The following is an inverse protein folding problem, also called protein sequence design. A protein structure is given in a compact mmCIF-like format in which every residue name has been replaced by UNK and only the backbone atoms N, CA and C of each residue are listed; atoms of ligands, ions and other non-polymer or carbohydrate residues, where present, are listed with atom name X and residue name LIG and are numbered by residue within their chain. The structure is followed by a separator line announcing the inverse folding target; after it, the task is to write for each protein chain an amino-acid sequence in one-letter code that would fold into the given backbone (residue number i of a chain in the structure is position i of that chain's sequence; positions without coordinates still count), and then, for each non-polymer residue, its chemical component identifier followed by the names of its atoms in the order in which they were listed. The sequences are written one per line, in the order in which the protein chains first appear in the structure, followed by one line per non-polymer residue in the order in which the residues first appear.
data_IF_072864690598
#
_entry.id   IF_072864690598
#
_cell.length_a   1.000
_cell.length_b   1.000
_cell.length_c   1.000
_cell.angle_alpha   90.00
_cell.angle_beta   90.00
_cell.angle_gamma   90.00
#
_symmetry.space_group_name_H-M   'P 1'
#
loop_
_entity.id
_entity.type
_entity.pdbx_description
1 polymer ?
#
# COMPACT_ATOMS: atom_id res chain seq x y z
N UNK A 1 10.18 9.94 0.00
CA UNK A 1 9.79 8.23 0.19
C UNK A 1 8.45 7.65 -0.33
N UNK A 2 8.09 6.97 -0.74
CA UNK A 2 6.31 6.71 -1.22
C UNK A 2 5.98 5.46 -0.30
N UNK A 3 4.76 5.57 0.11
CA UNK A 3 3.94 4.77 0.71
C UNK A 3 3.22 3.68 0.13
N UNK A 4 3.13 2.49 -0.26
CA UNK A 4 1.80 1.65 -0.51
C UNK A 4 1.05 0.80 0.61
N UNK A 5 0.15 1.49 0.67
CA UNK A 5 -1.02 0.73 1.89
C UNK A 5 -1.72 -0.19 1.14
N UNK A 6 -2.47 -1.26 2.28
CA UNK A 6 -3.30 -2.18 1.74
C UNK A 6 -3.95 -1.92 2.42
N UNK A 7 -5.42 -2.16 2.69
CA UNK A 7 -6.40 -2.54 3.29
C UNK A 7 -6.85 -4.05 3.19
N UNK A 8 -6.61 -4.84 4.59
CA UNK A 8 -7.80 -5.81 4.13
C UNK A 8 -8.82 -6.23 4.85
N UNK A 9 -9.46 -7.16 4.03
CA UNK A 9 -11.10 -7.44 4.64
C UNK A 9 -10.86 -7.58 6.18
N UNK A 10 -11.93 -7.33 6.86
CA UNK A 10 -12.13 -7.62 8.08
C UNK A 10 -10.74 -7.51 9.32
N UNK A 11 -10.48 -6.66 8.06
CA UNK A 11 -9.29 -5.99 9.82
C UNK A 11 -8.97 -4.47 9.50
N UNK A 12 -8.98 -4.04 10.81
CA UNK A 12 -8.68 -2.31 10.74
C UNK A 12 -7.53 -1.85 10.61
N UNK A 13 -7.00 -2.41 10.51
CA UNK A 13 -4.83 -1.92 10.60
C UNK A 13 -5.03 -2.51 9.04
N UNK A 14 -4.34 -1.65 8.62
CA UNK A 14 -3.53 -1.52 7.25
C UNK A 14 -2.66 -2.07 7.27
N UNK A 15 -1.89 -3.06 6.48
CA UNK A 15 -0.22 -3.01 6.10
C UNK A 15 0.22 -2.21 5.16
N UNK A 16 1.42 -2.03 4.81
CA UNK A 16 2.54 -0.93 4.41
C UNK A 16 3.54 -1.13 4.07
N UNK A 17 4.16 -0.90 2.94
CA UNK A 17 5.45 -0.92 2.44
C UNK A 17 5.94 0.63 2.15
N UNK A 18 7.35 0.78 2.07
CA UNK A 18 7.91 2.51 1.79
C UNK A 18 8.71 1.76 0.85
N UNK A 19 8.41 2.65 -0.48
CA UNK A 19 9.20 2.68 -1.56
C UNK A 19 9.75 3.92 -2.09
N UNK A 20 11.29 3.70 -2.57
CA UNK A 20 12.06 4.77 -2.00
C UNK A 20 11.73 5.91 -3.60
N UNK A 21 11.48 5.35 -4.82
CA UNK A 21 11.15 5.65 -5.94
C UNK A 21 9.64 5.55 -5.99
N UNK A 22 9.33 7.03 -7.37
CA UNK A 22 7.74 6.94 -7.42
C UNK A 22 7.87 5.55 -8.20
N UNK A 23 8.60 5.46 -8.82
CA UNK A 23 8.32 3.99 -10.34
C UNK A 23 8.39 3.07 -9.35
N UNK A 24 8.75 2.69 -8.81
CA UNK A 24 9.13 1.35 -7.40
C UNK A 24 7.46 1.10 -7.06
N UNK A 25 7.42 2.56 -6.55
CA UNK A 25 6.25 2.14 -5.53
C UNK A 25 4.52 2.08 -7.02
N UNK A 26 4.63 3.03 -7.75
CA UNK A 26 3.43 2.35 -9.00
C UNK A 26 4.00 1.19 -9.21
N UNK A 27 4.84 0.55 -9.57
CA UNK A 27 5.34 -0.87 -10.54
C UNK A 27 4.29 -1.94 -9.60
N UNK A 28 4.59 -1.61 -7.81
CA UNK A 28 4.04 -2.41 -6.33
C UNK A 28 2.36 -2.28 -6.74
N UNK A 29 1.83 -0.75 -6.89
CA UNK A 29 0.46 -0.13 -6.96
C UNK A 29 -0.03 -0.86 -8.13
N UNK A 30 0.83 -1.28 -9.44
CA UNK A 30 0.28 -1.46 -10.52
C UNK A 30 -0.20 -3.22 -10.33
N UNK A 31 0.98 -4.05 -9.82
CA UNK A 31 0.89 -5.09 -9.92
C UNK A 31 -0.16 -5.95 -8.65
N UNK A 32 -0.51 -5.05 -7.76
CA UNK A 32 -1.70 -5.64 -6.67
C UNK A 32 -3.11 -5.09 -7.25
N UNK A 33 -3.13 -3.97 -8.49
CA UNK A 33 -4.28 -3.73 -8.60
C UNK A 33 -4.88 -4.30 -9.96
N UNK A 34 -3.95 -5.62 -10.59
CA UNK A 34 -3.93 -6.40 -11.66
C UNK A 34 -4.47 -7.31 -10.74
N UNK A 35 -3.71 -8.20 -10.04
CA UNK A 35 -3.90 -9.16 -9.20
C UNK A 35 -5.78 -8.77 -8.23
N UNK A 36 -5.84 -7.92 -7.86
CA UNK A 36 -7.29 -7.80 -7.78
C UNK A 36 -8.41 -7.72 -8.49
N UNK A 37 -7.89 -7.12 -9.50
CA UNK A 37 -8.96 -7.63 -11.14
C UNK A 37 -8.86 -8.91 -11.32
N UNK A 38 -7.86 -9.35 -11.33
CA UNK A 38 -7.50 -11.00 -12.13
C UNK A 38 -7.94 -12.18 -11.30
N UNK A 39 -7.68 -11.59 -9.63
CA UNK A 39 -7.86 -12.84 -8.51
C UNK A 39 -6.98 -13.74 -9.11
N UNK A 40 -5.33 -13.02 -9.06
CA UNK A 40 -4.20 -13.99 -9.35
C UNK A 40 -3.27 -13.04 -9.81
N UNK A 41 -2.19 -13.52 -8.71
CA UNK A 41 -1.76 -14.83 -8.39
C UNK A 41 -2.46 -14.77 -7.01
N UNK A 42 -2.58 -16.06 -6.26
CA UNK A 42 -3.52 -15.77 -4.78
C UNK A 42 -2.91 -14.96 -3.82
N UNK A 43 -0.97 -15.22 -4.05
CA UNK A 43 -0.68 -14.45 -2.86
C UNK A 43 0.58 -13.63 -3.69
N UNK A 44 0.79 -12.57 -3.11
CA UNK A 44 1.54 -11.12 -3.66
C UNK A 44 2.18 -10.91 -2.25
N UNK A 45 4.05 -10.86 -2.42
CA UNK A 45 4.83 -10.56 -1.98
C UNK A 45 5.37 -8.92 -2.15
N UNK A 46 5.34 -8.26 -0.96
CA UNK A 46 5.88 -6.87 -1.19
C UNK A 46 7.19 -6.71 -0.13
N UNK A 47 8.12 -5.83 -0.69
CA UNK A 47 9.31 -5.63 0.03
C UNK A 47 9.48 -3.91 0.47
N UNK A 48 9.80 -3.72 1.54
CA UNK A 48 9.85 -2.46 1.85
C UNK A 48 11.25 -1.98 1.95
N UNK A 49 11.46 -0.74 1.72
CA UNK A 49 13.08 -0.25 1.11
C UNK A 49 13.32 0.46 2.07
N UNK A 50 12.43 0.93 2.94
CA UNK A 50 12.97 1.82 4.50
C UNK A 50 13.12 0.59 5.93
N UNK A 51 12.34 -0.28 5.50
CA UNK A 51 12.79 -1.20 6.42
C UNK A 51 13.37 -2.57 5.74
N UNK A 52 14.63 -2.67 6.34
CA UNK A 52 15.66 -3.79 5.73
C UNK A 52 15.30 -4.95 6.18
N UNK A 53 15.20 -5.63 4.92
CA UNK A 53 14.33 -7.25 5.37
C UNK A 53 12.71 -7.62 5.70
N UNK A 54 12.16 -6.20 5.59
CA UNK A 54 10.87 -6.36 5.84
C UNK A 54 9.85 -6.67 4.57
N UNK A 55 9.70 -8.12 4.57
CA UNK A 55 8.59 -8.58 3.49
C UNK A 55 6.99 -8.70 3.77
N UNK A 56 6.38 -8.54 3.13
CA UNK A 56 4.52 -8.74 3.15
C UNK A 56 4.34 -9.77 2.26
N UNK A 57 3.92 -10.87 2.95
CA UNK A 57 3.08 -11.68 1.87
C UNK A 57 1.52 -11.38 2.08
N UNK A 58 0.75 -11.35 1.36
CA UNK A 58 -0.35 -11.07 1.48
C UNK A 58 -1.63 -12.08 0.34
N UNK A 59 -2.74 -12.42 1.06
CA UNK A 59 -3.99 -13.43 0.35
C UNK A 59 -4.36 -12.47 -0.40
N UNK A 60 -4.35 -12.18 -1.94
CA UNK A 60 -4.96 -11.30 -2.79
C UNK A 60 -7.11 -11.84 -2.70
N UNK A 61 -7.09 -12.37 -1.74
CA UNK A 61 -8.54 -12.58 -1.91
C UNK A 61 -8.84 -12.10 -0.59
N UNK A 62 -8.05 -11.67 0.04
CA UNK A 62 -8.39 -10.68 1.40
C UNK A 62 -7.64 -9.41 1.07
N UNK A 63 -7.03 -9.10 -0.05
CA UNK A 63 -6.71 -7.26 0.04
C UNK A 63 -8.09 -6.77 -0.59
N UNK A 64 -8.70 -5.84 0.26
CA UNK A 64 -9.85 -4.78 -0.04
C UNK A 64 -9.58 -3.72 -1.06
N UNK A 65 -7.95 -3.08 -0.47
CA UNK A 65 -8.21 -1.75 -1.41
C UNK A 65 -6.36 -1.72 -1.40
N UNK A 66 -6.05 -0.79 -2.00
CA UNK A 66 -4.44 -0.69 -2.47
C UNK A 66 -4.77 0.67 -2.50
N UNK A 67 -3.40 1.71 -2.04
CA UNK A 67 -3.41 2.84 -2.50
C UNK A 67 -1.59 3.28 -2.09
N UNK A 68 -1.39 4.67 -3.09
CA UNK A 68 -0.25 4.26 -3.36
C UNK A 68 0.04 6.12 -2.95
N UNK A 69 0.59 6.50 -1.99
CA UNK A 69 0.88 8.25 -2.26
C UNK A 69 2.51 8.40 -1.47
N UNK A 70 2.53 9.87 -1.59
CA UNK A 70 4.31 10.35 -1.52
C UNK A 70 4.10 10.91 0.03
N UNK A 71 4.97 9.98 0.82
CA UNK A 71 4.91 10.57 2.73
C UNK A 71 5.63 11.51 2.36
N UNK A 72 4.87 12.80 2.94
CA UNK A 72 5.78 14.08 3.50
C UNK A 72 6.50 13.91 5.06
N UNK A 73 7.82 14.75 4.22
CA UNK A 73 8.55 14.81 5.18
C UNK A 73 8.10 15.82 6.37
N UNK A 74 7.33 16.47 6.27
CA UNK A 74 7.16 16.71 7.41
C UNK A 74 5.56 16.69 8.30
N UNK A 75 5.14 16.47 7.40
CA UNK A 75 4.26 15.23 8.18
C UNK A 75 2.89 15.70 8.20
N UNK A 76 3.20 15.90 8.55
CA UNK A 76 2.47 16.28 8.75
C UNK A 76 1.14 16.44 8.57
N UNK A 77 1.09 16.20 8.69
CA UNK A 77 0.35 16.24 8.87
C UNK A 77 -0.05 15.56 8.50
N UNK A 78 -0.74 15.81 8.84
CA UNK A 78 -1.65 15.56 8.70
C UNK A 78 -2.65 15.44 8.37
N UNK A 79 -2.57 15.93 8.19
CA UNK A 79 -3.12 15.13 7.44
C UNK A 79 -3.36 14.54 7.24
N UNK A 80 -3.33 14.05 7.38
CA UNK A 80 -4.04 13.38 7.06
C UNK A 80 -4.40 12.77 6.48
N UNK A 81 -4.74 12.79 6.48
CA UNK A 81 -5.13 11.98 5.74
C UNK A 81 -6.20 11.54 5.82
N UNK A 82 -5.79 11.95 6.20
CA UNK A 82 -6.41 11.66 5.70
C UNK A 82 -7.22 11.03 5.69
N UNK A 83 -7.44 10.87 5.78
CA UNK A 83 -8.49 10.73 5.89
C UNK A 83 -9.28 10.64 5.52
N UNK A 84 -8.82 10.75 6.27
CA UNK A 84 -9.65 11.60 5.48
C UNK A 84 -9.70 11.66 4.99
N UNK A 85 -9.57 11.93 5.32
CA UNK A 85 -9.95 11.81 4.93
C UNK A 85 -10.21 11.44 3.82
N UNK A 86 -10.85 11.46 4.00
CA UNK A 86 -11.42 11.34 3.58
C UNK A 86 -11.73 10.83 3.15
N UNK A 87 -11.59 11.32 3.45
CA UNK A 87 -12.28 11.34 2.95
C UNK A 87 -12.65 11.15 1.86
N UNK A 88 -12.59 11.04 1.94
CA UNK A 88 -12.76 11.35 1.21
C UNK A 88 -13.65 11.32 0.86
N UNK A 89 -13.26 10.97 0.75
CA UNK A 89 -13.98 11.80 -0.01
C UNK A 89 -13.92 11.64 -0.47
#
# INVERSE_FOLDING_TARGET
MYIVELALKHTALPLSVQKETAEAAQAAYDMLTKALNSGQPIMVELTCDKQEGKKVSVLVSELAAVQVYEKSGTSSSGKAPGFFAMSAE
#
